data_IF_817904134360
#
_entry.id   IF_817904134360
#
_cell.length_a   1.000
_cell.length_b   1.000
_cell.length_c   1.000
_cell.angle_alpha   90.00
_cell.angle_beta   90.00
_cell.angle_gamma   90.00
#
_symmetry.space_group_name_H-M   'P 1'
#
loop_
_entity.id
_entity.type
_entity.pdbx_description
1 polymer ?
#
# COMPACT_ATOMS: atom_id res chain seq x y z
N UNK A 1 -47.89 45.53 17.43
CA UNK A 1 -46.55 45.47 18.54
C UNK A 1 -46.21 43.99 18.07
N UNK A 2 -45.23 44.14 17.52
CA UNK A 2 -44.32 42.96 17.39
C UNK A 2 -42.80 42.89 16.72
N UNK A 3 -42.34 42.50 18.40
CA UNK A 3 -41.00 42.57 18.14
C UNK A 3 -40.07 41.81 17.17
N UNK A 4 -39.62 41.94 15.95
CA UNK A 4 -38.59 41.18 15.39
C UNK A 4 -37.33 40.93 15.64
N UNK A 5 -37.22 39.81 16.59
CA UNK A 5 -35.70 39.84 16.78
C UNK A 5 -35.12 39.00 16.01
N UNK A 6 -34.24 39.73 14.80
CA UNK A 6 -33.16 39.06 14.17
C UNK A 6 -32.45 38.16 14.83
N UNK A 7 -32.17 37.34 14.95
CA UNK A 7 -30.86 36.45 15.68
C UNK A 7 -30.39 36.25 14.24
N UNK A 8 -29.19 36.61 14.48
CA UNK A 8 -28.15 36.88 13.53
C UNK A 8 -27.32 35.73 13.92
N UNK A 9 -27.39 34.34 13.01
CA UNK A 9 -26.69 33.30 13.18
C UNK A 9 -25.16 33.71 12.60
N UNK A 10 -24.30 34.05 13.44
CA UNK A 10 -22.75 34.14 12.96
C UNK A 10 -22.66 32.61 12.58
N UNK A 11 -22.40 32.11 11.75
CA UNK A 11 -21.53 30.78 11.45
C UNK A 11 -20.14 30.76 11.23
N UNK A 12 -19.42 30.81 12.68
CA UNK A 12 -18.00 30.64 12.31
C UNK A 12 -17.69 29.74 11.91
N UNK A 13 -17.31 29.43 10.65
CA UNK A 13 -16.76 28.62 9.59
C UNK A 13 -14.80 29.10 10.29
N UNK A 14 -14.50 28.13 11.18
CA UNK A 14 -13.25 28.04 11.49
C UNK A 14 -12.71 26.83 10.58
N UNK A 15 -12.17 26.97 9.53
CA UNK A 15 -11.22 26.80 8.64
C UNK A 15 -9.93 26.01 9.40
N UNK A 16 -9.31 25.56 10.26
CA UNK A 16 -8.10 24.75 10.55
C UNK A 16 -7.30 24.62 9.57
N UNK A 17 -6.58 25.55 9.15
CA UNK A 17 -5.51 24.98 8.16
C UNK A 17 -4.19 24.86 8.75
N UNK A 18 -4.71 23.21 8.49
CA UNK A 18 -2.81 23.14 9.21
C UNK A 18 -3.21 21.11 9.13
N UNK A 19 -3.87 20.31 7.78
CA UNK A 19 -4.47 18.89 7.67
C UNK A 19 -3.14 18.74 6.88
N UNK A 20 -2.62 19.50 6.16
CA UNK A 20 -1.63 18.92 5.71
C UNK A 20 -0.81 17.83 5.73
N UNK A 21 0.21 17.78 6.31
CA UNK A 21 1.12 17.04 7.17
C UNK A 21 0.46 16.13 7.80
N UNK A 22 -0.57 15.99 8.46
CA UNK A 22 -1.34 14.60 9.01
C UNK A 22 -1.71 13.78 8.03
N UNK A 23 -2.16 13.92 6.91
CA UNK A 23 -3.08 13.77 5.62
C UNK A 23 -1.29 13.15 4.70
N UNK A 24 -0.59 13.31 4.84
CA UNK A 24 0.77 12.84 4.18
C UNK A 24 1.16 11.37 5.09
N UNK A 25 1.19 12.13 6.78
CA UNK A 25 1.78 10.73 7.65
C UNK A 25 0.51 9.52 7.43
N UNK A 26 -0.67 10.00 7.37
CA UNK A 26 -1.69 8.93 7.54
C UNK A 26 -1.65 8.26 6.39
N UNK A 27 -1.57 8.97 4.89
CA UNK A 27 -1.56 8.30 3.71
C UNK A 27 0.04 7.15 3.28
N UNK A 28 0.97 7.45 4.07
CA UNK A 28 2.15 6.88 3.85
C UNK A 28 2.06 5.79 4.78
N UNK A 29 1.73 5.62 6.16
CA UNK A 29 1.31 4.71 6.91
C UNK A 29 0.54 3.73 6.39
N UNK A 30 -0.45 4.34 5.43
CA UNK A 30 -1.62 3.22 5.04
C UNK A 30 -0.95 2.20 3.91
N UNK A 31 0.07 3.36 3.03
CA UNK A 31 0.90 2.67 1.73
C UNK A 31 2.09 1.62 2.41
N UNK A 32 3.09 2.11 4.11
CA UNK A 32 3.35 0.73 4.85
C UNK A 32 2.91 -0.55 5.02
N UNK A 33 1.47 0.14 5.48
CA UNK A 33 0.61 -1.34 6.38
C UNK A 33 0.27 -2.15 4.79
N UNK A 34 -0.08 -1.37 3.88
CA UNK A 34 -0.65 -2.06 2.95
C UNK A 34 0.52 -3.13 2.23
N UNK A 35 1.80 -2.55 1.92
CA UNK A 35 3.16 -3.16 1.36
C UNK A 35 3.56 -4.52 2.88
N UNK A 36 3.53 -4.14 3.90
CA UNK A 36 3.88 -5.07 4.26
C UNK A 36 2.80 -6.06 4.96
N UNK A 37 1.55 -5.92 4.30
CA UNK A 37 0.72 -6.92 4.50
C UNK A 37 0.68 -7.81 3.06
N UNK A 38 1.27 -7.20 2.07
CA UNK A 38 1.23 -8.08 0.73
C UNK A 38 2.69 -8.29 0.94
N UNK A 39 3.74 -8.24 1.42
CA UNK A 39 4.52 -8.82 2.01
C UNK A 39 4.27 -10.04 2.23
N UNK A 40 4.20 -9.72 3.31
CA UNK A 40 3.59 -11.01 4.77
C UNK A 40 2.61 -12.36 4.14
N UNK A 41 1.85 -11.83 3.49
CA UNK A 41 1.03 -12.81 2.24
C UNK A 41 1.85 -13.46 1.63
N UNK A 42 2.59 -12.93 0.48
CA UNK A 42 3.59 -13.62 -0.26
C UNK A 42 4.26 -14.49 0.19
N UNK A 43 4.75 -14.26 1.29
CA UNK A 43 5.80 -15.39 2.30
C UNK A 43 5.63 -15.92 2.62
N UNK A 44 3.62 -16.27 3.62
CA UNK A 44 3.26 -16.94 4.04
C UNK A 44 2.69 -17.95 2.91
N UNK A 45 2.35 -17.35 1.82
CA UNK A 45 1.85 -18.67 0.61
C UNK A 45 3.29 -18.95 0.08
N UNK A 46 4.76 -18.41 0.07
CA UNK A 46 5.47 -19.81 -0.52
C UNK A 46 5.83 -20.60 0.65
N UNK A 47 5.80 -20.67 2.26
CA UNK A 47 5.50 -21.41 3.00
C UNK A 47 4.52 -22.44 2.93
N UNK A 48 3.36 -22.28 2.42
CA UNK A 48 2.43 -22.65 2.08
C UNK A 48 2.09 -24.14 1.79
N UNK A 49 1.88 -25.24 1.52
CA UNK A 49 2.19 -26.95 0.76
C UNK A 49 1.06 -27.07 0.37
N UNK A 50 -0.30 -26.79 0.24
CA UNK A 50 -1.27 -26.92 -0.12
C UNK A 50 -1.91 -25.67 -0.61
N UNK A 51 -2.62 -25.98 -1.94
CA UNK A 51 -3.44 -25.24 -3.28
C UNK A 51 -4.68 -24.36 -2.60
N UNK A 52 -4.85 -25.08 -1.76
CA UNK A 52 -6.12 -24.35 -0.74
C UNK A 52 -5.42 -22.91 -0.21
N UNK A 53 -4.15 -23.31 0.43
CA UNK A 53 -4.00 -22.24 1.42
C UNK A 53 -3.07 -21.19 0.70
N UNK A 54 -3.29 -21.97 -0.58
CA UNK A 54 -1.77 -20.67 -1.40
C UNK A 54 -2.95 -19.87 -1.86
N UNK A 55 -4.02 -20.19 -2.44
CA UNK A 55 -5.27 -19.72 -3.12
C UNK A 55 -5.99 -18.54 -1.99
N UNK A 56 -6.01 -19.44 -0.99
CA UNK A 56 -6.44 -18.27 0.10
C UNK A 56 -5.25 -17.07 0.77
N UNK A 57 -4.17 -17.67 0.19
CA UNK A 57 -3.19 -16.16 0.67
C UNK A 57 -2.75 -15.15 -0.84
N UNK A 58 -3.06 -15.83 -1.71
CA UNK A 58 -3.22 -14.92 -3.05
C UNK A 58 -3.83 -13.90 -2.81
N UNK A 59 -5.25 -14.75 -2.58
CA UNK A 59 -6.80 -13.43 -2.45
C UNK A 59 -6.03 -12.62 -1.60
N UNK A 60 -5.28 -12.42 -0.24
CA UNK A 60 -4.90 -11.62 0.67
C UNK A 60 -3.66 -10.92 0.15
N UNK A 61 -3.05 -11.69 -1.30
CA UNK A 61 -2.02 -10.68 -1.71
C UNK A 61 -2.19 -9.55 -2.52
N UNK A 62 -4.00 -10.00 -2.92
CA UNK A 62 -4.73 -9.42 -4.32
C UNK A 62 -4.94 -8.38 -3.57
N UNK A 63 -5.62 -8.44 -2.44
CA UNK A 63 -6.79 -7.20 -1.42
C UNK A 63 -5.22 -6.41 -1.20
N UNK A 64 -4.27 -6.82 -0.54
CA UNK A 64 -3.52 -5.92 -0.43
C UNK A 64 -2.94 -4.99 -1.43
N UNK A 65 -2.63 -5.41 -2.42
CA UNK A 65 -2.37 -4.70 -3.81
C UNK A 65 -3.30 -3.89 -3.81
N UNK A 66 -4.32 -4.20 -4.66
CA UNK A 66 -5.76 -3.11 -4.44
C UNK A 66 -5.61 -2.02 -3.90
N UNK A 67 -5.34 -2.37 -1.97
CA UNK A 67 -5.44 -1.09 -1.52
C UNK A 67 -4.21 -0.43 -1.18
N UNK A 68 -3.32 -0.70 -1.82
CA UNK A 68 -1.91 0.00 -1.90
C UNK A 68 -1.93 1.00 -3.00
N UNK A 69 -2.48 0.26 -4.85
CA UNK A 69 -2.66 1.24 -5.42
C UNK A 69 -3.74 2.21 -5.05
N UNK A 70 -4.86 1.89 -4.53
CA UNK A 70 -5.55 3.07 -4.54
C UNK A 70 -5.21 4.22 -3.41
N UNK A 71 -4.12 3.63 -2.50
CA UNK A 71 -3.65 4.59 -1.51
C UNK A 71 -2.61 5.30 -2.37
N UNK A 72 -2.03 4.92 -3.64
CA UNK A 72 -1.16 5.67 -4.23
C UNK A 72 -1.98 6.51 -4.90
N UNK A 73 -2.85 6.05 -5.42
CA UNK A 73 -3.76 7.25 -6.41
C UNK A 73 -4.27 8.53 -6.08
N UNK A 74 -4.52 8.02 -4.57
CA UNK A 74 -4.79 9.41 -3.74
C UNK A 74 -3.61 10.15 -3.36
N UNK A 75 -2.15 10.19 -3.37
CA UNK A 75 -1.25 11.11 -3.07
C UNK A 75 -1.57 12.20 -4.45
N UNK A 76 -1.38 13.46 -3.93
CA UNK A 76 -1.35 14.11 -5.00
C UNK A 76 -0.78 15.26 -4.36
N UNK A 77 -0.41 16.37 -5.42
CA UNK A 77 0.01 17.51 -4.56
C UNK A 77 1.70 17.51 -4.38
N UNK A 78 2.48 17.82 -3.40
CA UNK A 78 4.01 17.71 -2.85
C UNK A 78 4.09 16.51 -2.86
N UNK A 79 3.25 15.45 -2.55
CA UNK A 79 3.49 14.23 -2.70
C UNK A 79 3.45 13.02 -3.63
N UNK A 80 2.86 13.48 -5.05
CA UNK A 80 3.33 13.20 -6.18
C UNK A 80 3.94 12.49 -6.73
N UNK A 81 5.84 13.27 -6.32
CA UNK A 81 6.76 12.41 -6.85
C UNK A 81 7.17 11.45 -6.15
N UNK A 82 6.93 11.44 -4.93
CA UNK A 82 7.22 10.49 -3.90
C UNK A 82 6.24 8.81 -4.34
N UNK A 83 4.96 9.23 -4.65
CA UNK A 83 3.91 8.32 -4.95
C UNK A 83 4.43 8.01 -6.67
N UNK A 84 5.01 8.50 -7.33
CA UNK A 84 5.47 8.54 -8.53
C UNK A 84 6.79 7.56 -8.68
N UNK A 85 7.60 7.52 -7.93
CA UNK A 85 9.21 7.04 -7.52
C UNK A 85 8.61 5.39 -6.92
N UNK A 86 7.64 5.71 -5.98
CA UNK A 86 6.91 4.40 -4.85
C UNK A 86 6.59 3.48 -6.20
N UNK A 87 5.37 3.84 -6.96
CA UNK A 87 4.65 3.17 -8.11
C UNK A 87 5.87 2.40 -9.35
N UNK A 88 6.82 3.10 -9.49
CA UNK A 88 7.64 2.42 -10.39
C UNK A 88 8.33 1.27 -10.12
N UNK A 89 8.45 1.68 -8.72
CA UNK A 89 9.14 0.02 -7.65
C UNK A 89 7.76 -0.89 -7.46
N UNK A 90 6.65 -0.37 -7.55
CA UNK A 90 5.55 -1.05 -6.81
C UNK A 90 5.18 -1.91 -8.35
N UNK A 91 5.17 -1.01 -9.19
CA UNK A 91 4.87 -2.25 -10.80
C UNK A 91 5.94 -2.69 -10.96
N UNK A 92 6.87 -3.01 -10.53
CA UNK A 92 8.20 -3.91 -10.77
C UNK A 92 8.28 -5.11 -9.68
N UNK A 93 7.95 -4.82 -8.76
CA UNK A 93 7.49 -5.79 -7.64
C UNK A 93 6.17 -6.77 -7.86
N UNK A 94 5.23 -5.93 -8.49
CA UNK A 94 4.18 -6.83 -8.80
C UNK A 94 4.45 -7.47 -10.14
N UNK A 95 5.12 -6.81 -11.21
CA UNK A 95 5.37 -8.02 -12.32
C UNK A 95 5.95 -9.29 -11.95
N UNK A 96 7.11 -8.85 -11.61
CA UNK A 96 8.24 -10.24 -10.95
C UNK A 96 7.12 -11.35 -9.74
N UNK A 97 6.37 -10.60 -9.11
CA UNK A 97 5.57 -11.84 -7.89
C UNK A 97 4.72 -12.01 -9.07
N UNK A 98 4.06 -11.70 -10.21
CA UNK A 98 2.79 -12.24 -10.65
C UNK A 98 3.33 -13.40 -11.72
N UNK A 99 4.65 -12.84 -12.64
CA UNK A 99 5.31 -13.42 -13.71
C UNK A 99 6.39 -14.84 -13.25
N UNK A 100 6.86 -14.69 -12.00
CA UNK A 100 8.05 -15.17 -11.33
C UNK A 100 7.57 -16.03 -10.19
N UNK A 101 7.14 -15.33 -9.16
CA UNK A 101 6.94 -16.04 -8.08
C UNK A 101 5.85 -16.78 -7.90
N UNK A 102 4.37 -16.17 -7.46
CA UNK A 102 3.70 -16.89 -8.14
C UNK A 102 3.54 -18.31 -8.82
N UNK A 103 3.83 -17.91 -9.92
CA UNK A 103 3.78 -19.42 -10.56
C UNK A 103 4.98 -20.40 -10.59
N UNK A 104 6.13 -20.23 -9.66
CA UNK A 104 7.12 -20.98 -8.96
C UNK A 104 6.47 -21.40 -7.86
N UNK A 105 5.57 -20.96 -6.99
CA UNK A 105 4.84 -21.65 -6.05
C UNK A 105 4.25 -22.53 -6.42
N UNK A 106 3.14 -22.20 -7.33
CA UNK A 106 2.07 -23.21 -7.74
C UNK A 106 2.73 -24.42 -8.54
N UNK A 107 3.65 -24.11 -9.24
CA UNK A 107 4.63 -25.91 -9.65
C UNK A 107 5.56 -26.33 -8.58
N UNK A 108 5.40 -25.91 -7.24
CA UNK A 108 6.23 -26.58 -6.45
C UNK A 108 7.50 -25.89 -5.92
N UNK A 109 7.36 -25.35 -6.38
CA UNK A 109 9.04 -24.75 -6.42
C UNK A 109 9.07 -23.75 -5.24
N UNK A 110 8.85 -23.65 -4.45
CA UNK A 110 9.11 -22.95 -3.60
C UNK A 110 10.72 -22.22 -2.94
N UNK A 111 11.48 -23.24 -3.52
CA UNK A 111 12.80 -22.68 -3.00
C UNK A 111 13.11 -21.84 -3.99
N UNK A 112 12.73 -21.50 -5.16
CA UNK A 112 13.07 -20.66 -6.40
C UNK A 112 12.16 -18.94 -5.96
N UNK A 113 10.92 -19.53 -5.59
CA UNK A 113 9.91 -18.60 -5.10
C UNK A 113 10.73 -17.58 -4.15
N UNK A 114 11.34 -17.90 -3.44
CA UNK A 114 12.16 -17.81 -2.20
C UNK A 114 13.17 -17.10 -2.69
N UNK A 115 13.84 -17.67 -3.57
CA UNK A 115 15.35 -17.40 -3.96
C UNK A 115 14.96 -15.45 -4.53
N UNK A 116 13.68 -15.69 -5.25
CA UNK A 116 13.73 -14.07 -5.83
C UNK A 116 12.74 -13.16 -4.96
N UNK A 117 12.24 -13.92 -4.02
CA UNK A 117 11.64 -13.08 -2.93
C UNK A 117 12.50 -12.40 -2.12
N UNK A 118 13.60 -13.17 -1.71
CA UNK A 118 14.81 -13.00 -0.55
C UNK A 118 16.01 -11.72 -1.83
N UNK A 119 16.33 -11.93 -2.85
CA UNK A 119 16.59 -11.14 -4.12
C UNK A 119 16.12 -9.52 -4.04
N UNK A 120 16.10 -9.75 -5.75
CA UNK A 120 15.71 -8.82 -5.88
C UNK A 120 14.29 -7.59 -5.84
N UNK A 121 13.40 -8.74 -4.76
CA UNK A 121 12.24 -8.08 -4.66
C UNK A 121 12.59 -7.13 -3.04
N UNK A 122 13.54 -8.31 -2.48
CA UNK A 122 13.92 -7.37 -0.90
C UNK A 122 14.66 -6.20 -1.45
N UNK A 123 15.23 -5.60 -2.24
CA UNK A 123 16.03 -4.95 -2.75
C UNK A 123 14.93 -3.82 -3.12
N UNK A 124 13.40 -4.19 -4.15
CA UNK A 124 12.70 -2.77 -4.27
C UNK A 124 11.60 -2.85 -2.56
N UNK A 125 11.24 -3.52 -1.87
CA UNK A 125 10.64 -3.68 -0.97
C UNK A 125 12.19 -2.32 0.00
N UNK A 126 13.16 -2.95 0.31
CA UNK A 126 14.00 -1.92 0.49
C UNK A 126 13.65 0.07 0.90
N UNK A 127 13.62 -0.06 -0.88
CA UNK A 127 13.65 1.36 -1.83
C UNK A 127 12.49 1.56 -1.43
N UNK A 128 11.62 0.93 -1.51
CA UNK A 128 10.10 1.41 -1.41
C UNK A 128 9.71 1.78 -0.17
N UNK A 129 10.18 0.95 0.70
CA UNK A 129 10.34 1.49 2.29
C UNK A 129 10.46 2.92 2.54
N UNK A 130 12.03 3.56 2.17
CA UNK A 130 12.82 4.40 2.38
C UNK A 130 11.83 5.27 1.85
N UNK A 131 11.23 5.40 0.57
CA UNK A 131 10.75 6.39 0.01
C UNK A 131 9.51 6.87 0.68
N UNK A 132 8.57 6.01 1.47
CA UNK A 132 7.44 6.71 2.16
C UNK A 132 7.86 6.22 3.96
N UNK A 133 9.49 6.60 4.01
CA UNK A 133 9.89 6.53 5.36
C UNK A 133 8.75 5.87 6.55
N UNK A 134 8.68 4.39 6.23
CA UNK A 134 8.16 3.12 6.65
C UNK A 134 9.19 2.98 8.11
N UNK A 135 8.41 2.43 8.73
CA UNK A 135 9.24 2.21 10.56
C UNK A 135 9.11 0.71 10.39
#
# INVERSE_FOLDING_TARGET
MISSRSIAVSAVFGFGLGFTSVAWADTASDACGALASARTALYSMINAKDVSAQDALNAKVREASTKLDSVLAGMTGADAKAAADFKALWEQFKATRDNQIIPAIYKGNAAEAKKIADGIQSERLSKMWSIMSCK
#
